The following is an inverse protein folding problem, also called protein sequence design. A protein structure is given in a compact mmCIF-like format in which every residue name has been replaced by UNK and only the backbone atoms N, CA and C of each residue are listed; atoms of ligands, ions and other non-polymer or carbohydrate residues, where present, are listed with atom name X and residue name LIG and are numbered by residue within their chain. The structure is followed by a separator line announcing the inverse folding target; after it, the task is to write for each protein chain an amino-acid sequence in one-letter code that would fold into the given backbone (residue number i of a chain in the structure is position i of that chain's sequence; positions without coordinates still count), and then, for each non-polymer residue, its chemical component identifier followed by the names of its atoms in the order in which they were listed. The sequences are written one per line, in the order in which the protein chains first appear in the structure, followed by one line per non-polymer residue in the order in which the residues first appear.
data_IF_360303998316
#
_entry.id   IF_360303998316
#
_cell.length_a   1.000
_cell.length_b   1.000
_cell.length_c   1.000
_cell.angle_alpha   90.00
_cell.angle_beta   90.00
_cell.angle_gamma   90.00
#
_symmetry.space_group_name_H-M   'P 1'
#
loop_
_entity.id
_entity.type
_entity.pdbx_description
1 polymer ?
#
# COMPACT_ATOMS: atom_id res chain seq x y z
N UNK A 1 24.12 13.18 7.58
CA UNK A 1 23.79 11.63 7.53
C UNK A 1 21.94 12.80 7.83
N UNK A 2 21.44 12.48 7.31
CA UNK A 2 19.74 13.02 7.34
C UNK A 2 18.95 11.79 7.11
N UNK A 3 17.78 11.30 7.94
CA UNK A 3 16.77 10.71 8.00
C UNK A 3 15.36 11.24 8.85
N UNK A 4 15.95 12.86 8.58
CA UNK A 4 15.31 13.62 9.26
C UNK A 4 13.62 13.70 9.10
N UNK A 5 13.65 13.66 8.15
CA UNK A 5 11.73 13.70 7.18
C UNK A 5 11.66 12.36 7.39
N UNK A 6 11.60 11.29 7.81
CA UNK A 6 11.66 10.12 7.75
C UNK A 6 10.45 9.93 9.13
N UNK A 7 9.27 9.52 9.09
CA UNK A 7 8.44 9.30 10.56
C UNK A 7 8.42 7.70 10.44
N UNK A 8 8.74 7.18 11.28
CA UNK A 8 8.51 5.40 12.08
C UNK A 8 9.93 4.54 11.28
N UNK A 9 9.76 3.99 11.28
CA UNK A 9 10.90 2.73 11.32
C UNK A 9 12.42 2.65 11.38
N UNK A 10 12.23 3.43 13.08
CA UNK A 10 13.27 3.94 13.44
C UNK A 10 14.45 2.52 14.20
N UNK A 11 14.18 1.11 14.25
CA UNK A 11 14.58 0.25 13.83
C UNK A 11 15.35 0.23 12.93
N UNK A 12 15.22 0.31 11.32
CA UNK A 12 15.25 -0.14 10.23
C UNK A 12 16.47 1.17 9.94
N UNK A 13 16.46 2.36 10.59
CA UNK A 13 16.96 3.42 10.57
C UNK A 13 18.46 3.35 11.00
N UNK A 14 18.06 2.95 12.58
CA UNK A 14 19.59 2.30 13.09
C UNK A 14 19.66 1.42 12.57
N UNK A 15 19.01 0.36 12.12
CA UNK A 15 20.57 -0.39 11.22
C UNK A 15 21.01 -0.07 10.12
N UNK A 16 20.73 0.66 9.35
CA UNK A 16 21.24 1.14 7.90
C UNK A 16 22.35 2.25 8.45
N UNK A 17 21.83 3.24 9.61
CA UNK A 17 22.74 4.14 9.89
C UNK A 17 24.13 3.14 10.30
N UNK A 18 24.21 2.67 11.29
CA UNK A 18 25.23 1.25 11.66
C UNK A 18 25.98 0.96 10.73
N UNK A 19 24.91 0.30 9.68
CA UNK A 19 26.24 -0.05 8.52
C UNK A 19 26.96 1.01 7.70
N UNK A 20 26.50 2.41 7.77
CA UNK A 20 27.35 3.32 6.95
C UNK A 20 28.40 3.77 7.72
N UNK A 21 27.87 3.38 8.69
CA UNK A 21 28.89 3.93 10.00
C UNK A 21 30.56 3.29 10.29
N UNK A 22 29.98 1.61 9.90
CA UNK A 22 31.00 0.50 9.77
C UNK A 22 31.55 0.33 8.51
N UNK A 23 31.05 0.84 7.66
CA UNK A 23 31.36 0.96 5.98
C UNK A 23 31.46 -0.64 5.39
N UNK A 24 29.69 -0.95 6.11
CA UNK A 24 29.71 -2.29 6.00
C UNK A 24 28.20 -2.73 5.15
N UNK A 25 28.31 -2.43 4.22
CA UNK A 25 27.20 -1.90 2.96
C UNK A 25 26.98 -2.55 2.42
N UNK A 26 25.51 -3.71 2.01
CA UNK A 26 25.36 -4.96 0.90
C UNK A 26 25.57 -3.80 -0.23
N UNK A 27 25.78 -4.30 -1.00
CA UNK A 27 25.42 -3.99 -3.14
C UNK A 27 23.65 -3.79 -3.34
N UNK A 28 23.31 -4.77 -2.85
CA UNK A 28 21.99 -4.89 -3.73
C UNK A 28 20.73 -5.13 -1.87
N UNK A 29 19.79 -4.25 -1.88
CA UNK A 29 18.96 -3.94 -0.53
C UNK A 29 17.81 -4.37 -1.29
N UNK A 30 16.56 -5.05 -0.11
CA UNK A 30 15.18 -5.62 -0.49
C UNK A 30 14.19 -4.99 0.32
N UNK A 31 14.12 -3.57 -0.12
CA UNK A 31 12.84 -3.21 1.19
C UNK A 31 11.26 -3.81 0.74
N UNK A 32 11.15 -4.51 2.21
CA UNK A 32 9.50 -5.74 1.48
C UNK A 32 9.00 -5.14 2.73
N UNK A 33 7.36 -4.92 2.49
CA UNK A 33 6.13 -4.95 3.55
C UNK A 33 5.13 -4.38 2.84
N UNK A 34 3.78 -4.07 3.33
CA UNK A 34 2.65 -3.17 3.15
C UNK A 34 3.03 -2.44 1.87
N UNK A 35 2.07 -2.26 0.97
CA UNK A 35 1.67 -0.70 0.03
C UNK A 35 1.48 0.55 1.10
N UNK A 36 2.16 1.93 1.24
CA UNK A 36 1.78 2.87 1.58
C UNK A 36 2.33 2.97 3.26
N UNK A 37 3.61 2.44 3.52
CA UNK A 37 4.21 2.32 4.62
C UNK A 37 5.49 3.02 4.48
N UNK A 38 6.13 3.54 3.33
CA UNK A 38 7.26 3.92 3.50
C UNK A 38 8.23 4.12 2.38
N UNK A 39 8.22 2.34 2.54
CA UNK A 39 9.34 2.11 2.00
C UNK A 39 10.15 2.76 0.83
N UNK A 40 9.21 3.74 -0.04
CA UNK A 40 10.50 4.21 -0.92
C UNK A 40 10.96 5.66 -0.56
N UNK A 41 10.29 6.34 0.38
CA UNK A 41 10.86 7.30 1.21
C UNK A 41 12.10 6.93 1.97
N UNK A 42 12.17 5.81 2.61
CA UNK A 42 13.68 5.62 3.16
C UNK A 42 14.12 4.43 2.50
N UNK A 43 14.04 3.90 1.17
CA UNK A 43 15.25 4.01 -0.08
C UNK A 43 15.76 5.33 0.08
N UNK A 44 15.01 6.42 -0.97
CA UNK A 44 15.65 7.57 -1.20
C UNK A 44 16.65 8.42 0.15
N UNK A 45 15.92 8.17 1.53
CA UNK A 45 17.06 8.91 2.45
C UNK A 45 17.88 7.96 2.80
N UNK A 46 18.14 6.76 2.37
CA UNK A 46 19.40 5.61 2.26
C UNK A 46 20.13 6.13 1.11
N UNK A 47 19.81 6.15 -0.19
CA UNK A 47 20.45 6.28 -0.93
C UNK A 47 21.03 7.93 -0.95
N UNK A 48 20.42 8.71 -0.15
CA UNK A 48 20.91 10.47 0.31
C UNK A 48 22.00 10.53 0.95
N UNK A 49 21.73 9.70 2.37
CA UNK A 49 22.64 9.28 3.15
C UNK A 49 23.90 8.69 2.88
N UNK A 50 23.95 7.68 1.71
CA UNK A 50 25.42 7.53 0.67
C UNK A 50 25.96 8.60 -0.46
N UNK A 51 25.29 9.93 0.02
CA UNK A 51 25.31 10.91 -0.76
C UNK A 51 25.13 10.67 -2.80
N UNK A 52 24.26 9.78 -2.26
CA UNK A 52 23.80 9.58 -3.90
C UNK A 52 22.52 10.55 -3.95
N UNK A 53 22.49 11.63 -4.84
CA UNK A 53 21.38 12.45 -4.82
C UNK A 53 21.54 13.08 -6.55
N UNK A 54 20.48 13.83 -7.29
CA UNK A 54 20.65 14.40 -8.11
C UNK A 54 20.66 13.37 -9.35
N UNK A 55 21.85 13.99 -10.11
CA UNK A 55 22.24 13.11 -11.22
C UNK A 55 22.93 11.41 -10.74
N UNK A 56 22.83 11.12 -9.11
CA UNK A 56 23.66 10.19 -9.00
C UNK A 56 22.66 9.14 -8.46
N UNK A 57 21.37 9.78 -8.34
CA UNK A 57 20.28 8.62 -8.06
C UNK A 57 19.35 8.36 -8.98
N UNK A 58 19.16 6.96 -9.51
CA UNK A 58 18.38 6.71 -10.87
C UNK A 58 16.84 6.13 -9.96
N UNK A 59 15.70 6.66 -9.72
CA UNK A 59 14.43 5.77 -9.84
C UNK A 59 13.61 5.11 -11.26
N UNK A 60 13.41 3.69 -11.01
CA UNK A 60 12.92 3.14 -12.51
C UNK A 60 11.33 2.76 -11.65
N UNK A 61 10.73 3.65 -12.44
CA UNK A 61 8.98 3.02 -12.01
C UNK A 61 8.55 2.32 -13.29
N UNK A 62 7.29 1.95 -13.29
CA UNK A 62 6.73 1.46 -14.49
C UNK A 62 6.20 2.55 -15.31
N UNK A 63 6.77 2.49 -16.60
CA UNK A 63 6.32 3.74 -17.73
C UNK A 63 5.35 3.19 -18.84
N UNK A 64 4.73 2.02 -19.23
CA UNK A 64 4.57 1.30 -20.14
C UNK A 64 3.03 1.20 -19.55
N UNK A 65 1.99 1.06 -20.52
CA UNK A 65 0.50 1.05 -20.47
C UNK A 65 -0.07 -0.41 -19.91
N UNK A 66 0.82 -0.99 -19.92
CA UNK A 66 0.87 -2.64 -18.63
C UNK A 66 1.04 -2.09 -17.23
N UNK A 67 1.65 -0.95 -16.71
CA UNK A 67 2.33 -0.87 -15.76
C UNK A 67 3.43 -1.72 -15.23
N UNK A 68 3.74 -2.56 -16.19
CA UNK A 68 5.28 -3.65 -15.93
C UNK A 68 6.51 -2.89 -16.25
N UNK A 69 7.37 -3.05 -15.74
CA UNK A 69 9.01 -2.74 -15.71
C UNK A 69 9.44 -3.39 -17.14
N UNK A 70 9.66 -3.08 -18.53
CA UNK A 70 9.91 -3.50 -19.22
C UNK A 70 11.60 -3.59 -19.18
N UNK A 71 12.17 -4.40 -20.43
CA UNK A 71 13.67 -4.71 -20.50
C UNK A 71 14.18 -3.56 -21.08
N UNK A 72 14.00 -2.48 -21.48
CA UNK A 72 14.40 -1.33 -22.37
C UNK A 72 14.44 -0.49 -20.95
N UNK A 73 13.55 -0.75 -20.05
CA UNK A 73 13.49 0.55 -19.26
C UNK A 73 15.01 -0.20 -18.14
N UNK A 74 15.53 -1.29 -18.11
CA UNK A 74 16.72 -2.26 -17.35
C UNK A 74 17.83 -2.03 -18.11
N UNK A 75 17.74 -1.91 -19.25
CA UNK A 75 19.07 -1.59 -20.21
C UNK A 75 19.70 -0.09 -19.94
N UNK A 76 18.55 0.60 -19.99
CA UNK A 76 18.79 2.11 -20.22
C UNK A 76 19.42 2.09 -17.96
N UNK A 77 18.80 1.52 -17.61
CA UNK A 77 19.36 1.90 -16.29
C UNK A 77 20.87 1.04 -16.05
N UNK A 78 20.83 -0.55 -17.19
CA UNK A 78 22.14 -0.82 -16.58
C UNK A 78 23.67 0.13 -17.94
N UNK A 79 23.15 0.80 -18.64
CA UNK A 79 23.90 2.10 -19.53
C UNK A 79 24.26 3.11 -18.39
N UNK A 80 22.74 3.20 -17.55
CA UNK A 80 23.39 4.69 -16.57
C UNK A 80 24.37 4.33 -15.44
N UNK A 81 24.44 3.18 -15.18
CA UNK A 81 24.98 2.17 -13.69
C UNK A 81 26.17 2.09 -14.36
N UNK A 82 27.24 2.15 -15.32
CA UNK A 82 28.37 2.27 -16.49
C UNK A 82 29.20 3.56 -15.72
N UNK A 83 28.35 3.92 -15.84
CA UNK A 83 28.64 5.48 -15.57
C UNK A 83 29.87 6.20 -14.32
N UNK A 84 30.83 6.81 -14.52
CA UNK A 84 31.04 6.93 -13.20
C UNK A 84 30.04 7.93 -12.58
N UNK A 85 30.20 8.27 -11.07
CA UNK A 85 29.42 9.16 -10.59
C UNK A 85 29.91 10.18 -11.07
N UNK A 86 28.73 11.22 -10.62
CA UNK A 86 28.85 13.00 -11.03
C UNK A 86 29.47 13.20 -10.17
N UNK A 87 29.03 13.79 -8.67
CA UNK A 87 29.20 14.65 -7.66
C UNK A 87 29.43 13.43 -6.44
N UNK A 88 29.10 12.51 -6.62
CA UNK A 88 28.96 11.66 -5.50
C UNK A 88 30.29 10.85 -5.46
N UNK A 89 30.13 9.59 -4.25
CA UNK A 89 31.54 8.38 -4.56
C UNK A 89 30.89 7.44 -5.09
N UNK A 90 29.07 7.45 -5.10
CA UNK A 90 28.11 6.17 -5.25
C UNK A 90 27.38 6.76 -6.38
N UNK A 91 26.89 5.84 -6.70
CA UNK A 91 25.17 5.43 -7.34
C UNK A 91 24.19 4.84 -6.76
N UNK A 92 23.14 5.51 -6.36
CA UNK A 92 22.09 4.65 -6.23
C UNK A 92 21.28 4.32 -7.06
N UNK A 93 20.40 3.03 -7.48
CA UNK A 93 19.09 2.68 -8.35
C UNK A 93 18.21 2.31 -7.13
N UNK A 94 17.12 3.14 -7.47
CA UNK A 94 15.77 2.34 -6.99
C UNK A 94 15.02 2.01 -7.85
N UNK A 95 14.37 0.63 -7.65
CA UNK A 95 13.34 -0.43 -8.74
C UNK A 95 12.23 -0.27 -7.64
N UNK A 96 11.31 0.35 -7.79
CA UNK A 96 9.73 0.64 -7.74
C UNK A 96 8.55 0.42 -8.13
N UNK A 97 7.68 -0.75 -8.29
CA UNK A 97 8.27 -2.07 -7.50
C UNK A 97 8.75 -3.33 -8.35
N UNK A 98 9.23 -3.74 -7.86
CA UNK A 98 10.40 -4.71 -8.11
C UNK A 98 9.50 -5.71 -8.83
N UNK A 99 8.34 -6.03 -8.46
CA UNK A 99 7.64 -7.60 -8.31
C UNK A 99 6.54 -6.98 -9.71
N UNK A 100 6.85 -5.72 -10.61
CA UNK A 100 6.76 -4.99 -11.95
C UNK A 100 7.42 -5.19 -12.88
N UNK A 101 8.71 -6.31 -12.52
CA UNK A 101 9.62 -6.80 -13.69
C UNK A 101 8.83 -7.96 -14.38
N UNK A 102 9.10 -7.49 -15.64
CA UNK A 102 8.75 -9.01 -16.36
C UNK A 102 9.51 -9.85 -16.55
N UNK A 103 9.51 -10.81 -16.85
CA UNK A 103 10.30 -12.21 -16.75
C UNK A 103 11.83 -11.63 -17.53
N UNK A 104 11.64 -11.58 -18.84
CA UNK A 104 12.88 -10.75 -19.37
C UNK A 104 13.56 -9.77 -18.98
N UNK A 105 12.94 -9.06 -18.14
CA UNK A 105 13.34 -7.68 -17.03
C UNK A 105 14.07 -8.42 -16.17
N UNK A 106 13.69 -9.50 -15.54
CA UNK A 106 14.12 -10.35 -14.49
C UNK A 106 15.20 -10.80 -14.66
N UNK A 107 15.49 -11.06 -15.31
CA UNK A 107 16.52 -11.82 -16.03
C UNK A 107 18.12 -10.86 -16.25
N UNK A 108 17.72 -9.73 -17.02
CA UNK A 108 18.40 -9.05 -16.94
C UNK A 108 18.96 -7.96 -15.86
N UNK A 109 18.02 -8.27 -14.76
CA UNK A 109 18.59 -7.57 -13.51
C UNK A 109 19.42 -8.47 -12.94
N UNK A 110 19.56 -10.23 -13.11
CA UNK A 110 20.00 -10.68 -12.16
C UNK A 110 21.06 -10.53 -12.65
N UNK A 111 21.48 -10.32 -13.90
CA UNK A 111 22.94 -10.34 -14.65
C UNK A 111 23.62 -8.69 -13.88
N UNK A 112 22.68 -7.90 -14.01
CA UNK A 112 23.39 -6.83 -13.54
C UNK A 112 23.28 -6.85 -11.99
N UNK A 113 22.69 -7.90 -11.36
CA UNK A 113 23.49 -7.66 -9.61
C UNK A 113 24.61 -8.63 -9.49
N UNK A 114 24.95 -10.06 -10.61
CA UNK A 114 26.35 -10.28 -10.47
C UNK A 114 27.17 -9.52 -10.87
N UNK A 115 27.10 -8.47 -11.71
CA UNK A 115 28.58 -7.66 -11.83
C UNK A 115 28.18 -6.34 -11.82
N UNK A 116 27.54 -5.56 -10.44
CA UNK A 116 27.43 -4.44 -10.25
C UNK A 116 29.12 -3.38 -10.32
N UNK A 117 29.25 -2.55 -10.65
CA UNK A 117 30.18 -1.47 -10.75
C UNK A 117 30.26 -1.52 -9.19
N UNK A 118 31.60 -1.16 -8.87
CA UNK A 118 32.32 -0.85 -8.09
C UNK A 118 31.42 0.54 -6.92
N UNK A 119 31.00 0.72 -6.11
CA UNK A 119 30.64 1.68 -5.62
C UNK A 119 28.99 2.12 -6.22
N UNK A 120 28.33 0.96 -6.80
CA UNK A 120 26.97 0.54 -6.59
C UNK A 120 25.77 0.57 -5.78
N UNK A 121 24.86 1.20 -5.72
CA UNK A 121 23.84 0.69 -5.05
C UNK A 121 22.43 0.29 -5.70
N UNK A 122 22.13 -0.65 -5.47
CA UNK A 122 20.79 -1.67 -6.01
C UNK A 122 19.49 -1.15 -4.69
N UNK A 123 18.73 -0.85 -4.93
CA UNK A 123 17.38 -0.66 -3.96
C UNK A 123 16.24 -1.33 -4.69
N UNK A 124 16.18 -2.47 -4.20
CA UNK A 124 14.65 -2.97 -5.01
C UNK A 124 13.46 -2.83 -3.62
N UNK A 125 12.22 -2.39 -3.82
CA UNK A 125 10.60 -2.25 -3.14
C UNK A 125 10.10 -3.07 -3.83
N UNK A 126 9.50 -3.66 -2.87
CA UNK A 126 8.30 -4.75 -3.23
C UNK A 126 7.49 -4.70 -2.13
N UNK A 127 5.98 -5.07 -2.58
CA UNK A 127 4.98 -5.53 -1.41
C UNK A 127 5.19 -6.56 -0.66
N UNK A 128 5.59 -7.92 -1.77
CA UNK A 128 5.71 -8.78 -1.07
C UNK A 128 6.75 -10.02 -1.07
N UNK A 129 7.64 -10.66 -0.80
CA UNK A 129 8.64 -11.58 -1.16
C UNK A 129 8.07 -12.49 -1.89
N UNK A 130 7.44 -13.31 -1.70
CA UNK A 130 7.11 -14.18 -2.34
C UNK A 130 6.24 -13.91 -3.34
N UNK A 131 6.66 -12.24 -4.24
CA UNK A 131 5.84 -12.41 -5.34
C UNK A 131 7.19 -12.27 -6.30
N UNK A 132 8.53 -12.02 -5.86
CA UNK A 132 9.83 -12.26 -6.38
C UNK A 132 10.68 -13.58 -6.79
N UNK A 133 11.34 -13.69 -7.37
CA UNK A 133 11.63 -15.30 -7.52
C UNK A 133 12.95 -15.39 -6.64
N UNK A 134 13.26 -16.96 -6.27
CA UNK A 134 13.68 -16.67 -5.37
C UNK A 134 15.51 -16.49 -5.42
N UNK A 135 15.56 -16.69 -6.98
CA UNK A 135 17.21 -16.17 -7.51
C UNK A 135 17.31 -14.74 -7.50
N UNK A 136 16.21 -13.48 -7.19
CA UNK A 136 16.77 -12.25 -7.16
C UNK A 136 16.80 -12.10 -5.58
N UNK A 137 15.71 -13.36 -4.67
CA UNK A 137 15.78 -13.09 -3.03
C UNK A 137 17.33 -13.30 -2.53
N UNK A 138 18.11 -14.02 -3.53
CA UNK A 138 19.04 -14.64 -2.62
C UNK A 138 20.02 -13.99 -2.88
N UNK A 139 20.49 -12.38 -3.68
CA UNK A 139 21.52 -11.70 -4.09
C UNK A 139 20.77 -10.46 -2.85
N UNK A 140 19.78 -10.37 -2.22
CA UNK A 140 19.85 -9.27 -1.62
C UNK A 140 19.73 -9.05 0.06
N UNK A 141 20.04 -8.18 0.74
CA UNK A 141 19.74 -8.02 1.84
C UNK A 141 18.74 -7.35 2.09
N UNK A 142 17.77 -8.42 3.05
CA UNK A 142 16.34 -8.19 3.18
C UNK A 142 16.12 -7.06 4.52
N UNK A 143 15.82 -6.15 4.36
CA UNK A 143 15.33 -4.92 5.31
C UNK A 143 13.41 -5.32 5.16
N UNK A 144 13.00 -5.65 6.14
CA UNK A 144 11.53 -6.07 6.05
C UNK A 144 11.12 -4.96 6.73
N UNK A 145 10.11 -3.73 6.15
CA UNK A 145 9.27 -3.09 6.75
C UNK A 145 7.90 -3.01 7.15
N UNK A 146 6.99 -2.74 8.71
CA UNK A 146 6.20 -2.71 9.23
C UNK A 146 5.41 -1.94 9.28
N UNK A 147 3.89 -1.69 9.28
CA UNK A 147 3.12 -0.84 9.41
C UNK A 147 3.58 -0.36 10.65
N UNK A 148 3.49 1.17 11.33
CA UNK A 148 3.90 2.09 12.35
C UNK A 148 3.11 2.09 13.78
N UNK A 149 1.85 1.23 13.24
CA UNK A 149 1.00 1.31 14.04
C UNK A 149 -0.16 2.92 14.28
N UNK A 150 -1.37 2.78 14.90
CA UNK A 150 -2.13 3.40 14.84
C UNK A 150 -1.54 5.18 15.51
N UNK A 151 -1.33 4.94 16.62
CA UNK A 151 -1.24 6.15 17.15
C UNK A 151 0.37 6.73 16.60
N UNK A 152 1.16 5.99 16.01
CA UNK A 152 2.29 7.12 15.90
C UNK A 152 2.30 7.17 14.14
N UNK A 153 0.96 7.00 13.49
CA UNK A 153 0.32 7.34 12.70
C UNK A 153 -0.37 8.75 12.56
N UNK A 154 -0.90 8.72 13.39
CA UNK A 154 -2.05 9.82 14.07
C UNK A 154 -1.47 10.86 14.39
N UNK A 155 -0.40 10.78 15.23
CA UNK A 155 0.66 11.40 15.84
C UNK A 155 1.64 12.03 14.38
N UNK A 156 2.00 11.30 13.39
CA UNK A 156 2.86 11.79 12.27
C UNK A 156 1.68 12.83 11.44
N UNK A 157 0.81 12.27 11.06
CA UNK A 157 -0.58 13.18 10.48
C UNK A 157 -0.83 14.72 11.25
N UNK A 158 -1.02 14.71 12.42
CA UNK A 158 -1.06 15.93 13.55
C UNK A 158 0.09 16.67 13.30
N UNK A 159 1.24 16.20 13.11
CA UNK A 159 1.99 17.15 12.78
C UNK A 159 2.10 17.74 11.22
N UNK A 160 1.89 17.11 10.44
CA UNK A 160 1.70 17.64 9.01
C UNK A 160 0.00 18.53 9.13
N UNK A 161 -0.52 18.95 10.17
CA UNK A 161 -1.55 19.86 10.16
C UNK A 161 -2.75 19.46 9.95
N UNK A 162 -3.20 17.85 10.19
CA UNK A 162 -4.24 17.70 9.94
C UNK A 162 -4.95 17.36 11.55
N UNK A 163 -6.14 17.98 11.71
CA UNK A 163 -7.16 17.92 13.01
C UNK A 163 -6.77 16.43 13.99
N UNK A 164 -7.14 16.29 14.80
CA UNK A 164 -6.62 15.27 15.60
C UNK A 164 -7.57 14.16 15.93
N UNK A 165 -8.89 14.40 14.99
CA UNK A 165 -9.92 13.08 14.53
C UNK A 165 -9.81 12.88 13.32
N UNK A 166 -9.68 13.42 12.05
CA UNK A 166 -9.49 13.15 11.10
C UNK A 166 -8.23 12.49 10.81
N UNK A 167 -6.84 13.06 11.83
CA UNK A 167 -5.59 11.73 11.83
C UNK A 167 -5.96 10.74 12.34
N UNK A 168 -6.87 10.66 13.36
CA UNK A 168 -7.09 9.38 14.10
C UNK A 168 -7.83 8.29 12.84
N UNK A 169 -9.08 8.82 12.48
CA UNK A 169 -9.65 8.18 11.43
C UNK A 169 -8.32 7.84 10.00
N UNK A 170 -7.59 8.51 9.77
CA UNK A 170 -6.96 8.51 8.60
C UNK A 170 -5.94 7.33 8.82
N UNK A 171 -5.84 7.26 10.18
CA UNK A 171 -4.43 5.74 10.77
C UNK A 171 -5.16 5.10 10.72
N UNK A 172 -6.07 5.01 11.63
CA UNK A 172 -6.83 3.39 11.30
C UNK A 172 -7.59 2.73 10.18
N UNK A 173 -8.08 3.83 9.33
CA UNK A 173 -8.58 3.22 7.75
C UNK A 173 -7.28 2.62 6.73
N UNK A 174 -5.84 3.41 7.32
CA UNK A 174 -4.40 3.02 6.62
C UNK A 174 -4.30 1.58 7.20
N UNK A 175 -4.51 1.38 8.17
CA UNK A 175 -3.75 0.46 9.31
C UNK A 175 -2.46 0.76 9.83
N UNK A 176 -2.73 1.89 9.93
CA UNK A 176 -1.06 2.72 10.51
C UNK A 176 -0.18 2.81 9.33
N UNK A 177 -0.29 2.53 7.88
CA UNK A 177 0.54 2.86 7.00
C UNK A 177 0.53 4.29 6.63
N UNK A 178 1.30 5.05 7.06
CA UNK A 178 1.62 6.58 6.97
C UNK A 178 1.17 7.17 5.44
N UNK A 179 2.22 6.62 4.58
CA UNK A 179 2.23 7.22 2.98
C UNK A 179 0.42 6.91 2.36
N UNK A 180 0.25 6.04 2.97
CA UNK A 180 -1.43 5.68 2.82
C UNK A 180 -2.21 6.55 3.17
N UNK A 181 -2.08 6.86 4.09
CA UNK A 181 -3.22 7.65 5.37
C UNK A 181 -2.98 8.98 4.42
N UNK A 182 -1.89 9.41 3.76
CA UNK A 182 -1.14 10.85 3.73
C UNK A 182 -1.81 10.57 2.10
N UNK A 183 -2.11 9.63 1.26
CA UNK A 183 -2.78 9.66 0.01
C UNK A 183 -4.01 9.43 0.29
N UNK A 184 -4.85 9.40 0.98
CA UNK A 184 -6.15 9.39 1.38
C UNK A 184 -6.43 10.26 1.65
N UNK A 185 -5.95 10.93 2.22
CA UNK A 185 -5.74 12.71 2.90
C UNK A 185 -6.06 13.55 1.61
N UNK A 186 -4.92 13.07 0.67
CA UNK A 186 -4.61 14.14 -0.54
C UNK A 186 -6.03 13.98 -1.66
N UNK A 187 -6.44 12.51 -1.88
CA UNK A 187 -7.11 12.30 -2.73
C UNK A 187 -8.95 12.09 -2.40
N UNK A 188 -8.90 12.92 -1.48
CA UNK A 188 -10.35 12.89 -0.82
C UNK A 188 -11.11 11.22 -0.52
N UNK A 189 -10.59 10.55 -0.35
CA UNK A 189 -10.64 8.90 -0.78
C UNK A 189 -11.66 8.64 0.21
N UNK A 190 -11.74 9.69 1.50
CA UNK A 190 -13.13 8.94 2.66
C UNK A 190 -13.99 9.94 2.65
N UNK A 191 -14.07 10.52 1.39
CA UNK A 191 -15.30 11.60 1.05
C UNK A 191 -16.08 10.62 0.48
N UNK A 192 -14.99 10.08 -0.60
CA UNK A 192 -15.21 9.00 -1.94
C UNK A 192 -15.97 7.57 -1.17
N UNK A 193 -15.40 7.20 -0.11
CA UNK A 193 -15.46 6.04 0.92
C UNK A 193 -16.78 5.96 1.02
N UNK A 194 -17.20 7.22 1.79
CA UNK A 194 -18.90 7.62 2.66
C UNK A 194 -19.49 7.68 1.41
N UNK A 195 -19.43 8.23 0.19
CA UNK A 195 -20.54 8.34 -0.76
C UNK A 195 -20.90 6.66 -1.32
N UNK A 196 -19.76 5.99 -1.41
CA UNK A 196 -20.16 5.11 -2.05
C UNK A 196 -20.58 3.46 -0.67
N UNK A 197 -20.42 4.08 0.45
CA UNK A 197 -21.62 3.24 1.29
C UNK A 197 -22.59 3.33 1.37
N UNK A 198 -22.81 5.11 1.69
CA UNK A 198 -24.14 5.65 1.38
C UNK A 198 -25.48 5.32 0.31
N UNK A 199 -24.71 5.24 -0.73
CA UNK A 199 -25.04 4.59 -1.96
C UNK A 199 -25.58 2.59 -2.49
N UNK A 200 -25.06 2.38 -1.59
CA UNK A 200 -25.02 0.77 -1.05
C UNK A 200 -26.09 0.46 -0.38
N UNK A 201 -25.66 1.06 0.76
CA UNK A 201 -26.83 1.16 2.36
C UNK A 201 -28.19 1.60 1.98
N UNK A 202 -28.23 2.84 0.72
CA UNK A 202 -29.39 3.15 0.39
C UNK A 202 -30.20 2.18 -0.62
N UNK A 203 -29.24 1.62 -1.37
CA UNK A 203 -30.16 0.74 -2.42
C UNK A 203 -30.38 -1.08 -1.36
N UNK A 204 -29.95 -0.96 -0.62
CA UNK A 204 -29.92 -2.19 0.36
C UNK A 204 -31.52 -1.99 1.27
N UNK A 205 -31.79 -0.75 1.59
CA UNK A 205 -32.63 0.06 2.69
C UNK A 205 -34.45 -0.16 1.52
N UNK A 206 -33.89 0.14 0.25
CA UNK A 206 -34.78 0.12 -0.96
C UNK A 206 -34.96 -1.65 -1.56
N UNK A 207 -34.58 -2.34 -1.10
CA UNK A 207 -34.19 -3.48 -2.03
C UNK A 207 -34.61 -3.41 -3.66
N UNK A 208 -33.23 -2.60 -3.87
CA UNK A 208 -33.32 -2.48 -5.59
C UNK A 208 -32.09 -2.95 -5.85
N UNK A 209 -32.33 -4.03 -6.73
CA UNK A 209 -31.56 -5.13 -7.20
C UNK A 209 -30.77 -4.29 -8.19
N UNK A 210 -30.93 -3.04 -8.76
CA UNK A 210 -30.05 -2.54 -9.46
C UNK A 210 -28.27 -2.12 -9.14
N UNK A 211 -27.56 -1.97 -10.04
CA UNK A 211 -26.29 -1.45 -9.85
C UNK A 211 -26.69 0.73 -9.08
N UNK A 212 -26.61 0.33 -7.98
CA UNK A 212 -26.33 1.49 -6.92
C UNK A 212 -25.61 2.25 -7.51
N UNK A 213 -24.21 2.14 -8.71
CA UNK A 213 -23.30 3.12 -9.08
C UNK A 213 -23.47 4.05 -10.63
N UNK A 214 -23.11 4.89 -10.65
CA UNK A 214 -23.31 5.24 -11.94
C UNK A 214 -22.96 4.68 -13.52
N UNK A 215 -23.37 4.61 -14.14
CA UNK A 215 -23.40 3.11 -15.54
C UNK A 215 -22.11 3.34 -15.89
N UNK A 216 -21.10 4.34 -15.87
CA UNK A 216 -19.88 4.04 -16.42
C UNK A 216 -18.47 4.21 -15.81
N UNK A 217 -18.93 3.85 -14.05
CA UNK A 217 -18.29 3.52 -13.12
C UNK A 217 -17.05 2.57 -13.31
N UNK A 218 -15.76 2.49 -13.01
CA UNK A 218 -14.56 1.36 -13.62
C UNK A 218 -14.90 0.20 -13.02
N UNK A 219 -14.46 -0.48 -13.03
CA UNK A 219 -14.69 -1.96 -12.42
C UNK A 219 -13.52 -1.81 -11.26
N UNK A 220 -12.62 -1.45 -11.29
CA UNK A 220 -11.83 -0.88 -10.59
C UNK A 220 -11.86 -0.06 -9.01
N UNK A 221 -12.85 0.84 -9.81
CA UNK A 221 -13.49 1.32 -8.75
C UNK A 221 -15.03 0.46 -7.64
N UNK A 222 -15.69 -0.07 -8.70
CA UNK A 222 -16.65 -0.93 -7.69
C UNK A 222 -15.96 -2.01 -6.65
N UNK A 223 -15.23 -2.79 -7.58
CA UNK A 223 -14.03 -3.60 -6.38
C UNK A 223 -13.72 -2.73 -5.18
N UNK A 224 -13.30 -1.67 -4.81
CA UNK A 224 -12.93 -0.89 -3.89
C UNK A 224 -14.06 -0.32 -3.21
N UNK A 225 -14.99 -0.39 -3.52
CA UNK A 225 -16.71 -0.08 -3.25
C UNK A 225 -16.86 -1.23 -2.70
N UNK A 226 -16.95 -2.18 -3.12
CA UNK A 226 -17.18 -3.53 -2.25
C UNK A 226 -16.31 -4.08 -1.33
N UNK A 227 -15.10 -3.43 -1.60
CA UNK A 227 -13.82 -3.97 -0.10
C UNK A 227 -14.78 -3.13 1.25
N UNK A 228 -14.95 -1.91 0.79
CA UNK A 228 -15.61 -0.61 1.75
C UNK A 228 -16.38 -1.42 2.52
N UNK A 229 -17.95 -1.46 1.84
CA UNK A 229 -18.44 -1.99 2.11
C UNK A 229 -18.69 -3.73 3.17
N UNK A 230 -17.78 -4.54 2.38
CA UNK A 230 -17.12 -5.72 3.58
C UNK A 230 -16.61 -5.00 4.88
N UNK A 231 -15.72 -3.90 4.62
CA UNK A 231 -14.89 -3.69 5.93
C UNK A 231 -16.02 -3.29 6.64
N UNK A 232 -16.86 -2.25 6.07
CA UNK A 232 -18.41 -1.69 6.81
C UNK A 232 -19.25 -3.28 7.66
N UNK A 233 -19.69 -4.46 7.11
CA UNK A 233 -20.13 -5.32 7.59
C UNK A 233 -19.30 -5.96 8.65
N UNK A 234 -17.80 -6.57 8.08
CA UNK A 234 -16.52 -6.39 9.77
C UNK A 234 -16.98 -5.76 10.90
N UNK A 235 -17.21 -4.15 10.27
CA UNK A 235 -16.79 -3.55 11.86
C UNK A 235 -18.37 -3.98 12.87
N UNK A 236 -19.32 -3.71 12.05
CA UNK A 236 -20.68 -4.20 12.83
C UNK A 236 -20.74 -5.36 13.12
N UNK A 237 -20.29 -6.31 12.93
CA UNK A 237 -19.46 -7.99 13.19
C UNK A 237 -18.82 -7.40 14.91
N UNK A 238 -17.90 -6.95 14.40
CA UNK A 238 -17.09 -6.72 16.04
C UNK A 238 -17.68 -5.46 16.97
N UNK A 239 -18.58 -4.89 16.46
CA UNK A 239 -19.13 -4.18 17.45
C UNK A 239 -20.89 -4.93 18.67
N UNK A 240 -20.88 -5.82 17.73
CA UNK A 240 -22.13 -6.77 17.52
C UNK A 240 -21.84 -8.16 18.28
N UNK A 241 -20.51 -8.72 18.72
CA UNK A 241 -19.70 -9.69 20.11
C UNK A 241 -19.25 -8.70 20.87
N UNK A 242 -19.40 -7.78 20.58
CA UNK A 242 -19.16 -6.49 21.85
C UNK A 242 -17.26 -6.31 21.77
N UNK A 243 -16.94 -6.36 20.57
CA UNK A 243 -15.63 -6.04 20.37
C UNK A 243 -15.18 -4.72 20.95
N UNK A 244 -14.22 -4.24 21.09
CA UNK A 244 -13.88 -2.88 21.06
C UNK A 244 -14.03 -1.64 19.97
N UNK A 245 -14.76 -0.60 20.66
CA UNK A 245 -15.18 0.54 19.19
C UNK A 245 -13.66 0.61 18.65
N UNK A 246 -12.67 0.94 19.54
CA UNK A 246 -11.17 1.10 18.75
C UNK A 246 -10.72 0.52 17.59
N UNK A 247 -11.51 -1.08 17.44
CA UNK A 247 -10.92 -1.93 16.77
C UNK A 247 -11.80 -1.60 15.08
N UNK A 248 -12.86 -0.56 15.39
CA UNK A 248 -13.32 0.05 13.95
C UNK A 248 -12.88 0.82 13.15
N UNK A 249 -13.03 0.43 11.60
CA UNK A 249 -12.23 0.72 11.21
C UNK A 249 -12.74 2.20 10.39
N UNK A 250 -14.26 2.00 10.78
CA UNK A 250 -15.30 3.43 10.14
C UNK A 250 -15.59 4.30 11.87
N UNK A 251 -14.46 4.99 12.18
CA UNK A 251 -14.29 5.34 13.33
C UNK A 251 -15.50 6.60 12.89
N UNK A 252 -15.34 7.52 12.04
CA UNK A 252 -15.98 8.83 11.35
C UNK A 252 -17.77 8.36 11.39
N UNK A 253 -17.94 7.20 11.79
CA UNK A 253 -19.36 6.56 11.70
C UNK A 253 -20.02 5.84 12.70
N UNK A 254 -18.85 5.73 13.40
CA UNK A 254 -18.91 4.90 14.86
C UNK A 254 -20.37 4.83 14.89
N UNK A 255 -21.22 6.00 15.36
CA UNK A 255 -22.63 6.16 16.07
C UNK A 255 -23.99 5.51 15.06
N UNK A 256 -23.55 5.64 14.00
CA UNK A 256 -24.27 4.90 12.72
C UNK A 256 -24.16 3.14 12.90
N UNK A 257 -23.14 3.11 12.96
CA UNK A 257 -22.77 1.32 13.47
C UNK A 257 -23.43 0.78 14.67
N UNK A 258 -23.09 1.49 15.34
CA UNK A 258 -24.12 1.12 16.83
C UNK A 258 -25.12 1.48 16.47
N UNK A 259 -26.38 2.32 16.26
CA UNK A 259 -27.19 2.12 16.15
C UNK A 259 -27.67 1.13 15.18
N UNK A 260 -27.20 0.67 14.20
CA UNK A 260 -27.53 -0.85 13.45
C UNK A 260 -27.04 -1.95 14.03
N UNK A 261 -26.43 -1.93 14.98
CA UNK A 261 -25.71 -2.71 15.65
C UNK A 261 -27.48 -3.10 16.89
N UNK A 262 -27.90 -2.18 17.38
CA UNK A 262 -28.47 -2.15 18.40
C UNK A 262 -30.17 -2.38 17.98
N UNK A 263 -30.12 -2.93 16.31
CA UNK A 263 -31.61 -3.25 15.46
C UNK A 263 -31.66 -4.40 14.97
N UNK A 264 -29.91 -5.00 15.10
CA UNK A 264 -29.81 -5.97 14.19
C UNK A 264 -29.68 -7.37 14.68
N UNK A 265 -30.22 -8.69 14.56
CA UNK A 265 -29.68 -10.03 14.92
C UNK A 265 -28.25 -10.33 14.42
N UNK A 266 -27.51 -10.74 15.06
CA UNK A 266 -26.63 -11.58 15.50
C UNK A 266 -26.12 -12.33 13.62
N UNK A 267 -27.25 -13.13 13.96
CA UNK A 267 -27.48 -14.28 12.99
C UNK A 267 -27.69 -13.57 11.22
N UNK A 268 -28.41 -12.16 11.02
CA UNK A 268 -28.47 -11.67 10.27
C UNK A 268 -27.21 -10.88 9.50
N UNK A 269 -26.73 -10.42 10.85
CA UNK A 269 -25.13 -9.49 10.70
C UNK A 269 -24.14 -10.56 10.03
N UNK A 270 -24.27 -11.84 10.41
CA UNK A 270 -23.02 -12.52 9.73
C UNK A 270 -23.00 -13.54 8.73
N UNK A 271 -24.65 -13.55 8.06
CA UNK A 271 -24.88 -13.83 6.95
C UNK A 271 -24.81 -12.17 5.46
N UNK A 272 -25.00 -10.98 6.29
CA UNK A 272 -24.19 -9.87 5.32
C UNK A 272 -22.59 -9.77 5.21
N UNK A 273 -21.67 -10.58 6.75
CA UNK A 273 -20.87 -10.64 6.47
C UNK A 273 -19.79 -11.16 5.38
N UNK A 274 -20.62 -12.30 5.46
CA UNK A 274 -20.48 -13.80 4.57
C UNK A 274 -20.65 -13.38 2.71
N UNK A 275 -21.85 -13.06 3.01
CA UNK A 275 -22.23 -12.32 1.58
C UNK A 275 -21.24 -11.66 0.71
N UNK A 276 -20.93 -10.21 1.84
CA UNK A 276 -20.16 -8.96 1.38
C UNK A 276 -18.86 -9.75 1.07
N UNK A 277 -17.88 -10.67 1.62
CA UNK A 277 -16.76 -11.37 1.46
C UNK A 277 -16.66 -12.01 0.06
N UNK A 278 -18.28 -12.82 -0.12
CA UNK A 278 -18.07 -13.58 -1.18
C UNK A 278 -17.95 -12.73 -2.33
N UNK A 279 -18.73 -11.55 -2.38
CA UNK A 279 -18.99 -10.51 -3.67
C UNK A 279 -17.78 -9.94 -3.99
N UNK A 280 -16.82 -9.62 -2.70
CA UNK A 280 -15.95 -9.03 -3.17
C UNK A 280 -14.76 -10.32 -3.84
N UNK A 281 -14.61 -11.47 -3.13
CA UNK A 281 -13.76 -12.81 -3.69
C UNK A 281 -14.11 -12.58 -5.51
N UNK A 282 -15.14 -12.82 -5.68
CA UNK A 282 -15.82 -12.80 -7.18
C UNK A 282 -15.78 -11.43 -7.92
N UNK A 283 -15.58 -10.29 -7.35
CA UNK A 283 -15.31 -9.11 -8.21
C UNK A 283 -13.88 -9.37 -8.51
N UNK A 284 -12.63 -9.52 -7.25
CA UNK A 284 -11.24 -9.88 -7.61
C UNK A 284 -11.04 -10.94 -8.31
N UNK A 285 -11.90 -12.07 -8.68
CA UNK A 285 -11.67 -13.49 -9.57
C UNK A 285 -12.30 -12.61 -10.96
N UNK A 286 -12.64 -11.19 -11.36
CA UNK A 286 -12.99 -11.23 -13.10
C UNK A 286 -14.42 -11.55 -13.04
N UNK A 287 -15.42 -12.11 -11.88
CA UNK A 287 -16.81 -12.66 -12.24
C UNK A 287 -17.21 -11.31 -12.41
N UNK A 288 -18.98 -11.32 -13.39
CA UNK A 288 -19.64 -10.10 -13.99
C UNK A 288 -19.78 -9.17 -12.70
N UNK A 289 -19.62 -8.10 -12.08
CA UNK A 289 -20.10 -6.41 -11.25
C UNK A 289 -21.61 -6.63 -11.31
N UNK A 290 -22.35 -7.24 -12.19
CA UNK A 290 -23.58 -6.72 -12.35
C UNK A 290 -24.06 -7.79 -11.66
N UNK A 291 -24.31 -9.28 -11.71
CA UNK A 291 -24.52 -10.50 -10.89
C UNK A 291 -23.80 -10.29 -9.38
N UNK A 292 -22.40 -10.08 -9.24
CA UNK A 292 -22.25 -9.51 -7.95
C UNK A 292 -22.97 -8.82 -6.90
N UNK A 293 -23.51 -7.45 -7.74
CA UNK A 293 -23.88 -7.00 -6.93
C UNK A 293 -25.52 -7.03 -6.71
N UNK A 294 -25.63 -7.70 -7.53
CA UNK A 294 -27.41 -8.53 -7.41
C UNK A 294 -27.67 -9.47 -6.34
N UNK A 295 -26.25 -10.30 -5.76
CA UNK A 295 -25.78 -10.75 -4.86
C UNK A 295 -25.78 -10.19 -3.48
N UNK A 296 -25.39 -9.18 -3.87
CA UNK A 296 -24.94 -8.43 -2.51
C UNK A 296 -26.50 -7.54 -2.26
N UNK A 297 -27.33 -7.11 -2.97
CA UNK A 297 -28.37 -6.95 -2.82
C UNK A 297 -29.55 -7.50 -2.78
N UNK A 298 -29.61 -8.90 -3.39
CA UNK A 298 -30.63 -9.61 -2.83
C UNK A 298 -31.44 -10.27 -1.63
N UNK A 299 -30.83 -9.94 -0.61
CA UNK A 299 -31.03 -10.46 0.70
C UNK A 299 -30.90 -9.71 1.80
N UNK A 300 -31.76 -8.57 1.95
CA UNK A 300 -31.73 -7.26 2.63
C UNK A 300 -32.88 -7.44 3.63
#
# INVERSE_FOLDING_TARGET
MSFADLVGHEAVVRLLKGQIERDRLAHTYLFTGPEGIGKRALAMEFAKALGCEGPDLLVVTPDSESGDILIEQVRAMEGWMSLTPYGGERKAVILDPAEKLTEESTHACLKILEELPPRSLFLLIAAAEHRLPATLLSRCHKIRCSPQGIERTAAALRKEGLDPAAARMLAVSSGGRLGMALQFHRTDRLAKRNAALDQILAALKRKDLENPFPPKTPREEIAEYVEWYASWCRDLLVLSVGGDPDWVIHQDRLEELKAKQSSGDLAAILSQVDRAYRVQEAVQRNASVKTALSVLLSHG
#
